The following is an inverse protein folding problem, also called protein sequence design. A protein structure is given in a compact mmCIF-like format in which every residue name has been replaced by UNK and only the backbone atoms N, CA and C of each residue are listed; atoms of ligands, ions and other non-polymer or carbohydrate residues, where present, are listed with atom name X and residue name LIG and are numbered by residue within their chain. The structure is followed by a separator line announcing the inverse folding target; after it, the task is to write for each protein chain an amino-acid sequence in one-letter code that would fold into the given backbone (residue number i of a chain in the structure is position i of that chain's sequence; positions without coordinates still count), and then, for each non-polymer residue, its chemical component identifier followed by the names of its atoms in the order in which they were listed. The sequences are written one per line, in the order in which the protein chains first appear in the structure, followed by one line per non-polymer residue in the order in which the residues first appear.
data_IF_779901719998
#
_entry.id   IF_779901719998
#
_cell.length_a   1.000
_cell.length_b   1.000
_cell.length_c   1.000
_cell.angle_alpha   90.00
_cell.angle_beta   90.00
_cell.angle_gamma   90.00
#
_symmetry.space_group_name_H-M   'P 1'
#
loop_
_entity.id
_entity.type
_entity.pdbx_description
1 polymer ?
#
# COMPACT_ATOMS: atom_id res chain seq x y z
N UNK A 1 -7.98 5.44 0.95
CA UNK A 1 -7.26 6.01 1.69
C UNK A 1 -6.60 6.89 0.37
N UNK A 2 -5.84 8.19 0.57
CA UNK A 2 -4.97 8.89 -0.45
C UNK A 2 -3.49 9.29 -0.08
N UNK A 3 -2.70 9.49 -1.82
CA UNK A 3 -1.16 10.06 -1.42
C UNK A 3 -1.78 11.52 -1.34
N UNK A 4 -0.45 12.13 -0.19
CA UNK A 4 -0.24 13.27 0.21
C UNK A 4 -1.85 13.56 1.17
N UNK A 5 -2.95 12.96 1.80
CA UNK A 5 -3.80 13.23 2.66
C UNK A 5 -3.57 13.40 3.55
N UNK A 6 -3.18 14.64 4.66
CA UNK A 6 -3.31 14.85 5.79
C UNK A 6 -4.55 13.86 6.54
N UNK A 7 -4.64 13.44 7.71
CA UNK A 7 -4.84 12.67 9.07
C UNK A 7 -4.95 13.66 10.12
N UNK A 8 -6.58 13.76 10.69
CA UNK A 8 -6.53 14.30 11.80
C UNK A 8 -6.12 12.89 12.65
N UNK A 9 -5.60 13.51 14.27
CA UNK A 9 -5.38 12.54 14.89
C UNK A 9 -6.48 11.45 15.64
N UNK A 10 -7.88 12.23 15.46
CA UNK A 10 -8.92 11.27 15.52
C UNK A 10 -9.29 10.39 14.48
N UNK A 11 -8.62 10.49 13.28
CA UNK A 11 -8.66 9.61 11.88
C UNK A 11 -7.28 8.57 12.30
N UNK A 12 -5.98 9.01 12.96
CA UNK A 12 -5.25 8.02 13.33
C UNK A 12 -5.54 7.04 14.24
N UNK A 13 -6.70 7.39 15.76
CA UNK A 13 -6.97 6.65 16.54
C UNK A 13 -7.25 5.65 16.04
N UNK A 14 -8.20 6.02 15.04
CA UNK A 14 -8.94 4.52 14.48
C UNK A 14 -8.09 3.55 13.11
N UNK A 15 -6.99 3.67 13.25
CA UNK A 15 -6.07 2.86 12.37
C UNK A 15 -5.03 2.63 13.70
N UNK A 16 -4.35 1.19 13.12
CA UNK A 16 -3.61 0.53 14.17
C UNK A 16 -2.26 0.98 13.58
N UNK A 17 -1.64 0.96 14.24
CA UNK A 17 -0.13 1.46 14.29
C UNK A 17 0.76 0.14 14.24
N UNK A 18 1.47 -0.48 13.24
CA UNK A 18 2.05 -1.50 12.92
C UNK A 18 3.52 -1.49 12.98
N UNK A 19 4.31 -0.19 12.84
CA UNK A 19 6.01 -0.49 12.57
C UNK A 19 6.09 0.98 12.27
N UNK A 20 7.52 1.42 12.42
CA UNK A 20 8.36 2.59 11.94
C UNK A 20 9.50 1.90 11.01
N UNK A 21 9.67 3.10 10.34
CA UNK A 21 10.70 3.31 9.07
C UNK A 21 11.52 4.31 9.38
N UNK A 22 12.67 4.24 9.31
CA UNK A 22 13.15 5.98 10.32
C UNK A 22 12.28 6.59 10.38
N UNK A 23 11.94 7.94 9.90
CA UNK A 23 11.14 9.01 9.96
C UNK A 23 9.76 8.83 10.00
N UNK A 24 9.21 7.46 9.48
CA UNK A 24 8.14 7.33 9.20
C UNK A 24 7.26 6.04 9.56
N UNK A 25 6.05 6.47 9.83
CA UNK A 25 5.68 5.58 10.78
C UNK A 25 4.27 4.87 10.00
N UNK A 26 4.29 3.44 9.94
CA UNK A 26 3.13 2.81 9.38
C UNK A 26 2.31 2.58 9.97
N UNK A 27 1.24 2.17 9.47
CA UNK A 27 -0.31 2.22 9.84
C UNK A 27 -1.03 1.24 9.16
N UNK A 28 -1.60 0.17 9.68
CA UNK A 28 -3.07 -0.04 8.86
C UNK A 28 -4.44 0.43 9.26
N UNK A 29 -5.41 0.82 8.12
CA UNK A 29 -6.61 0.83 8.44
C UNK A 29 -7.42 -0.04 8.28
N UNK A 30 -8.94 -0.60 8.64
CA UNK A 30 -9.37 -1.72 8.42
C UNK A 30 -11.27 -0.86 8.02
N UNK A 31 -10.60 -1.04 6.95
CA UNK A 31 -12.00 -0.34 5.68
C UNK A 31 -12.66 -1.38 5.49
N UNK A 32 -13.51 -1.23 4.24
CA UNK A 32 -14.16 -2.33 3.28
C UNK A 32 -13.03 -2.59 2.51
N UNK A 33 -12.21 -2.12 2.61
CA UNK A 33 -10.80 -3.06 2.31
C UNK A 33 -9.81 -2.35 2.99
N UNK A 34 -8.47 -3.51 2.77
CA UNK A 34 -7.33 -3.13 4.03
C UNK A 34 -6.01 -2.36 3.64
N UNK A 35 -6.02 -1.12 4.32
CA UNK A 35 -4.88 -0.02 3.38
C UNK A 35 -3.69 -0.41 4.64
N UNK A 36 -2.65 -0.28 4.19
CA UNK A 36 -1.06 -0.56 5.17
C UNK A 36 -0.14 1.18 4.14
N UNK A 37 -0.28 1.91 4.86
CA UNK A 37 0.06 3.17 4.62
C UNK A 37 1.34 3.68 5.33
N UNK A 38 2.16 4.40 5.19
CA UNK A 38 3.50 5.27 5.74
C UNK A 38 3.07 6.91 5.63
N UNK A 39 3.00 7.15 7.21
CA UNK A 39 2.72 8.67 7.87
C UNK A 39 4.34 9.25 7.52
N UNK A 40 4.61 10.50 7.41
CA UNK A 40 5.46 11.65 7.76
C UNK A 40 5.56 12.40 8.68
N UNK A 41 6.43 12.72 9.50
CA UNK A 41 6.63 13.31 11.05
C UNK A 41 5.41 15.17 11.05
N UNK A 42 4.94 15.26 9.20
CA UNK A 42 4.19 16.47 9.35
C UNK A 42 2.55 15.48 8.99
N UNK A 43 2.38 14.41 9.19
CA UNK A 43 1.00 14.18 8.90
C UNK A 43 0.51 13.89 7.61
N UNK A 44 1.69 13.74 6.77
CA UNK A 44 1.67 13.92 5.41
C UNK A 44 0.92 12.23 5.05
N UNK A 45 0.13 11.13 4.27
CA UNK A 45 0.49 9.71 3.79
C UNK A 45 1.73 9.85 2.67
N UNK A 46 2.54 9.38 2.89
CA UNK A 46 3.79 9.25 2.03
C UNK A 46 3.82 8.00 0.75
N UNK A 47 3.09 7.37 1.46
CA UNK A 47 2.95 5.67 0.69
C UNK A 47 1.83 4.88 1.36
N UNK A 48 0.96 4.34 0.49
CA UNK A 48 -0.35 3.80 0.47
C UNK A 48 -0.27 2.53 -0.38
N UNK A 49 -1.03 1.17 0.62
CA UNK A 49 -0.77 -0.20 -0.49
C UNK A 49 -2.45 -0.31 0.22
N UNK A 50 -2.91 -1.02 -1.10
CA UNK A 50 -4.27 -1.43 -0.48
C UNK A 50 -4.14 -3.22 -1.10
N UNK A 51 -4.48 -3.62 0.02
CA UNK A 51 -5.20 -5.43 0.11
C UNK A 51 -6.68 -5.51 -0.14
N UNK A 52 -7.24 -6.59 -0.81
CA UNK A 52 -8.49 -6.45 -1.10
C UNK A 52 -8.52 -8.63 -0.63
N UNK A 53 -9.68 -8.87 0.38
CA UNK A 53 -9.36 -9.69 0.70
C UNK A 53 -10.62 -10.66 -0.44
N UNK A 54 -10.39 -11.47 -0.63
CA UNK A 54 -11.10 -12.60 -1.28
C UNK A 54 -11.13 -13.60 -0.15
N UNK A 55 -12.11 -14.83 -0.43
CA UNK A 55 -12.46 -15.90 0.20
C UNK A 55 -11.55 -16.94 0.44
N UNK A 56 -10.22 -16.95 -0.39
CA UNK A 56 -9.75 -17.81 -0.34
C UNK A 56 -8.00 -17.38 0.07
N UNK A 57 -7.89 -16.36 -0.43
CA UNK A 57 -6.69 -15.24 -0.76
C UNK A 57 -6.82 -13.96 -0.38
N UNK A 58 -5.50 -12.55 -0.12
CA UNK A 58 -5.84 -11.65 0.04
C UNK A 58 -4.71 -11.31 -1.20
N UNK A 59 -5.32 -10.01 -1.94
CA UNK A 59 -4.24 -9.80 -3.23
C UNK A 59 -4.17 -8.31 -2.42
N UNK A 60 -2.30 -7.53 -3.32
CA UNK A 60 -2.31 -6.50 -3.05
C UNK A 60 -2.84 -6.00 -5.06
N UNK A 61 -3.90 -4.26 -4.28
CA UNK A 61 -4.50 -3.85 -5.81
C UNK A 61 -4.05 -2.91 -6.09
N UNK A 62 -3.48 -2.17 -5.22
CA UNK A 62 -2.86 -0.93 -5.52
C UNK A 62 -1.57 -0.21 -4.70
N UNK A 63 -0.57 -0.08 -5.43
CA UNK A 63 0.71 0.68 -4.29
C UNK A 63 0.77 2.41 -4.72
N UNK A 64 1.05 3.15 -3.87
CA UNK A 64 1.42 4.05 -4.63
C UNK A 64 3.00 4.64 -3.29
N UNK A 65 3.31 5.58 -3.91
CA UNK A 65 4.88 5.70 -3.13
C UNK A 65 5.14 7.42 -3.60
N UNK A 66 4.86 8.10 -3.21
CA UNK A 66 5.91 9.67 -3.23
C UNK A 66 7.01 9.75 -4.27
N UNK A 67 7.42 10.52 -5.26
CA UNK A 67 8.31 9.86 -6.36
C UNK A 67 9.62 10.31 -5.58
N UNK A 68 9.48 10.95 -4.29
CA UNK A 68 11.36 11.37 -4.12
C UNK A 68 11.54 10.38 -3.05
N UNK A 69 10.75 9.53 -2.42
CA UNK A 69 10.80 8.58 -1.64
C UNK A 69 11.43 7.43 -2.52
N UNK A 70 10.97 7.03 -3.65
CA UNK A 70 11.29 5.87 -4.54
C UNK A 70 12.57 5.45 -4.24
N UNK A 71 13.14 3.96 -4.37
CA UNK A 71 14.11 3.45 -3.82
C UNK A 71 14.61 3.36 -2.44
N UNK A 72 14.32 4.40 -1.75
CA UNK A 72 14.83 4.14 -0.74
C UNK A 72 14.25 3.48 0.98
N UNK A 73 13.39 2.27 0.22
CA UNK A 73 12.99 0.78 1.01
C UNK A 73 12.02 1.61 1.53
N UNK A 74 11.38 2.53 1.67
CA UNK A 74 9.70 2.52 2.71
C UNK A 74 8.96 1.54 1.72
N UNK A 75 8.44 1.03 0.51
CA UNK A 75 7.35 -0.03 -0.51
C UNK A 75 8.12 -0.96 0.17
N UNK A 76 9.23 -1.31 0.57
CA UNK A 76 9.80 -2.68 1.20
C UNK A 76 9.35 -3.14 2.32
N UNK A 77 9.72 -1.90 3.15
CA UNK A 77 9.14 -2.47 4.26
C UNK A 77 7.48 -2.51 4.48
N UNK A 78 6.67 -1.87 3.92
CA UNK A 78 5.24 -2.23 3.91
C UNK A 78 4.92 -3.55 3.20
N UNK A 79 5.46 -3.69 1.94
CA UNK A 79 5.18 -5.35 1.94
C UNK A 79 5.68 -6.42 3.17
N UNK A 80 6.49 -5.98 3.34
CA UNK A 80 7.14 -7.18 4.65
C UNK A 80 6.17 -6.97 5.63
N UNK A 81 5.37 -5.50 6.15
CA UNK A 81 4.75 -5.88 7.44
C UNK A 81 3.48 -6.92 6.65
N UNK A 82 3.40 -6.72 5.27
CA UNK A 82 1.61 -7.05 4.67
C UNK A 82 2.00 -8.72 4.92
N UNK A 83 3.17 -9.35 4.34
CA UNK A 83 3.60 -10.51 4.33
C UNK A 83 3.04 -11.09 6.35
N UNK A 84 3.73 -10.18 7.09
CA UNK A 84 3.81 -10.44 8.80
C UNK A 84 2.55 -10.79 8.93
N UNK A 85 1.67 -9.87 7.96
CA UNK A 85 0.15 -9.30 8.46
C UNK A 85 -0.75 -10.68 8.19
N UNK A 86 -0.40 -11.23 6.95
CA UNK A 86 -1.65 -11.83 6.05
C UNK A 86 -0.78 -13.36 5.90
N UNK A 87 0.54 -13.26 6.10
CA UNK A 87 1.29 -14.76 5.77
C UNK A 87 2.02 -14.85 4.41
N UNK A 88 1.05 -14.33 3.58
CA UNK A 88 1.21 -14.27 2.21
C UNK A 88 -0.10 -13.40 1.03
N UNK A 89 0.39 -12.72 0.50
CA UNK A 89 -0.90 -12.15 -0.71
C UNK A 89 -0.15 -12.82 -1.85
N UNK A 90 -1.46 -12.21 -3.02
CA UNK A 90 -1.47 -12.26 -4.52
C UNK A 90 -1.21 -11.26 -5.07
N UNK A 91 -0.67 -10.98 -6.06
CA UNK A 91 -0.44 -9.92 -6.84
C UNK A 91 -1.80 -10.28 -8.26
N UNK A 92 -2.00 -8.89 -8.44
CA UNK A 92 -3.52 -8.75 -9.44
C UNK A 92 -2.53 -9.36 -10.99
N UNK A 93 -3.67 -10.12 -11.43
CA UNK A 93 -3.59 -10.66 -12.82
C UNK A 93 -3.11 -9.88 -13.74
N UNK A 94 -1.91 -9.78 -14.38
CA UNK A 94 -1.86 -8.90 -15.69
C UNK A 94 -2.38 -8.98 -16.95
N UNK A 95 -2.95 -8.46 -17.57
CA UNK A 95 -3.42 -8.86 -18.80
C UNK A 95 -2.48 -8.32 -19.97
N UNK A 96 -1.70 -8.13 -19.38
CA UNK A 96 -0.33 -7.69 -20.25
C UNK A 96 0.42 -8.54 -20.19
N UNK A 97 1.64 -8.84 -21.13
CA UNK A 97 3.12 -8.53 -20.61
C UNK A 97 4.40 -7.95 -20.04
N UNK A 98 3.90 -8.10 -18.72
CA UNK A 98 4.97 -7.40 -17.78
C UNK A 98 5.01 -8.28 -16.48
N UNK A 99 6.24 -9.10 -16.74
CA UNK A 99 5.98 -9.84 -15.11
C UNK A 99 7.24 -9.85 -14.59
N UNK A 100 7.48 -8.98 -13.32
CA UNK A 100 8.97 -8.67 -12.74
C UNK A 100 8.55 -8.52 -11.01
N UNK A 101 9.43 -9.65 -10.15
CA UNK A 101 9.57 -10.22 -9.49
C UNK A 101 9.40 -10.51 -7.95
N UNK A 102 9.42 -11.58 -7.53
CA UNK A 102 10.06 -12.78 -6.45
C UNK A 102 10.02 -11.50 -5.15
N UNK A 103 9.35 -12.04 -3.63
CA UNK A 103 10.56 -11.47 -2.38
C UNK A 103 10.46 -13.80 -1.52
N UNK A 104 11.60 -13.62 -1.72
CA UNK A 104 12.11 -14.56 -0.92
C UNK A 104 13.19 -13.51 -0.06
N UNK A 105 13.28 -13.31 1.11
CA UNK A 105 14.75 -12.89 1.32
C UNK A 105 15.54 -11.70 1.24
N UNK A 106 14.80 -10.15 0.91
CA UNK A 106 14.81 -9.11 0.75
C UNK A 106 15.80 -8.79 0.15
N UNK A 107 16.49 -8.49 -1.25
CA UNK A 107 17.49 -8.37 -1.96
C UNK A 107 16.99 -8.05 -3.66
N UNK A 108 15.63 -7.87 -4.16
CA UNK A 108 14.89 -7.42 -5.17
C UNK A 108 13.94 -6.50 -5.26
N UNK A 109 13.86 -5.50 -6.20
CA UNK A 109 13.16 -4.58 -6.89
C UNK A 109 11.96 -4.52 -7.87
N UNK A 110 10.52 -4.36 -6.96
CA UNK A 110 9.23 -4.09 -8.49
C UNK A 110 9.80 -3.07 -8.96
N UNK A 111 10.10 -3.23 -10.40
CA UNK A 111 10.39 -2.58 -11.11
C UNK A 111 9.57 -1.88 -12.42
N UNK A 112 8.61 -2.53 -12.39
CA UNK A 112 7.38 -1.99 -13.32
C UNK A 112 5.99 -1.75 -12.07
N UNK A 113 5.31 -0.55 -12.57
CA UNK A 113 4.64 0.59 -11.64
C UNK A 113 2.89 -0.10 -12.31
N UNK A 114 2.32 -0.62 -11.15
CA UNK A 114 0.79 -1.13 -11.18
C UNK A 114 -0.09 0.68 -11.34
N UNK A 115 0.88 1.27 -12.26
CA UNK A 115 0.33 3.08 -12.92
C UNK A 115 -0.18 2.56 -14.09
N UNK A 116 -1.45 2.60 -14.37
CA UNK A 116 -2.06 3.05 -15.63
C UNK A 116 -3.42 3.61 -14.96
N UNK A 117 -4.21 3.94 -13.59
CA UNK A 117 -4.79 5.09 -13.55
C UNK A 117 -4.70 5.21 -12.15
N UNK A 118 -4.29 6.25 -11.63
CA UNK A 118 -4.18 7.56 -10.89
C UNK A 118 -6.07 7.06 -10.55
N UNK A 119 -5.82 7.02 -9.16
CA UNK A 119 -7.79 7.38 -8.43
C UNK A 119 -8.69 8.28 -9.47
N UNK A 120 -9.00 7.65 -10.55
CA UNK A 120 -9.57 8.23 -11.16
C UNK A 120 -10.87 7.89 -11.08
N UNK A 121 -11.63 9.25 -10.25
CA UNK A 121 -13.20 9.24 -10.05
C UNK A 121 -13.86 8.11 -10.47
N UNK A 122 -14.57 7.70 -9.00
CA UNK A 122 -16.82 7.30 -9.54
C UNK A 122 -16.54 7.63 -11.20
N UNK A 123 -16.98 6.60 -11.84
CA UNK A 123 -17.76 6.85 -12.71
C UNK A 123 -19.07 5.51 -12.37
N UNK A 124 -20.11 6.85 -12.13
CA UNK A 124 -21.33 6.69 -11.52
C UNK A 124 -21.73 4.88 -11.71
N UNK A 125 -22.59 4.20 -10.71
CA UNK A 125 -23.81 3.59 -10.79
C UNK A 125 -24.89 3.82 -10.34
N UNK A 126 -25.46 4.59 -10.83
CA UNK A 126 -27.16 4.88 -10.46
C UNK A 126 -28.09 3.71 -10.42
N UNK A 127 -29.15 3.63 -9.13
CA UNK A 127 -29.96 3.74 -9.89
C UNK A 127 -30.26 5.35 -9.95
#
# INVERSE_FOLDING_TARGET
MEINQNLSSSELELCCHISTFGVYEIYQAAEDVQYLFAIDSNNLICSCFEFVEYEDYVQLAHMHTVDYLKGQGLGKQILKEAVDIYGSFELPSTNHNSTYYFIEDGYSWIQDRFDDRTLSESKFRRP
#
